data_IF_838123352312
#
_entry.id   IF_838123352312
#
_cell.length_a   1.000
_cell.length_b   1.000
_cell.length_c   1.000
_cell.angle_alpha   90.00
_cell.angle_beta   90.00
_cell.angle_gamma   90.00
#
_symmetry.space_group_name_H-M   'P 1'
#
loop_
_entity.id
_entity.type
_entity.pdbx_description
1 polymer ?
#
# COMPACT_ATOMS: atom_id res chain seq x y z
N UNK A 1 -26.02 27.27 5.15
CA UNK A 1 -26.71 26.27 4.55
C UNK A 1 -25.82 25.16 4.05
N UNK A 2 -25.42 23.96 4.28
CA UNK A 2 -24.60 22.82 3.47
C UNK A 2 -25.96 22.44 2.09
N UNK A 3 -25.14 22.67 0.92
CA UNK A 3 -26.32 22.22 0.02
C UNK A 3 -25.62 20.61 0.11
N UNK A 4 -26.20 19.64 0.38
CA UNK A 4 -25.67 18.47 -0.20
C UNK A 4 -26.85 17.99 -1.01
N UNK A 5 -26.29 17.61 -2.33
CA UNK A 5 -27.17 16.85 -3.11
C UNK A 5 -26.50 15.79 -3.51
N UNK A 6 -27.72 14.73 -3.33
CA UNK A 6 -27.54 13.63 -4.10
C UNK A 6 -26.50 13.20 -5.52
N UNK A 7 -25.78 12.04 -5.41
CA UNK A 7 -24.70 11.91 -6.46
C UNK A 7 -25.75 11.05 -7.50
N UNK A 8 -26.09 11.26 -8.77
CA UNK A 8 -26.16 10.20 -9.48
C UNK A 8 -25.55 9.03 -10.06
N UNK A 9 -26.73 7.96 -10.09
CA UNK A 9 -25.92 6.68 -9.99
C UNK A 9 -25.11 6.40 -11.05
N UNK A 10 -24.87 7.01 -12.49
CA UNK A 10 -24.02 7.39 -13.07
C UNK A 10 -22.72 7.46 -12.84
N UNK A 11 -22.64 9.03 -12.34
CA UNK A 11 -21.29 9.81 -11.95
C UNK A 11 -21.11 8.64 -10.51
N UNK A 12 -21.66 8.47 -9.74
CA UNK A 12 -20.92 7.47 -8.63
C UNK A 12 -20.19 6.10 -9.09
N UNK A 13 -21.35 5.50 -10.39
CA UNK A 13 -20.71 4.14 -10.77
C UNK A 13 -19.05 4.61 -11.36
N UNK A 14 -19.65 5.12 -12.51
CA UNK A 14 -18.13 6.31 -12.81
C UNK A 14 -17.03 6.50 -12.12
N UNK A 15 -17.06 7.14 -11.08
CA UNK A 15 -16.05 7.62 -10.01
C UNK A 15 -15.99 6.41 -9.10
N UNK A 16 -16.44 5.04 -9.04
CA UNK A 16 -15.66 4.31 -8.17
C UNK A 16 -14.98 3.00 -8.49
N UNK A 17 -13.84 2.65 -8.58
CA UNK A 17 -12.61 2.12 -8.93
C UNK A 17 -13.59 0.48 -7.94
N UNK A 18 -14.52 -0.37 -8.26
CA UNK A 18 -14.29 -1.57 -7.23
C UNK A 18 -12.92 -2.37 -7.11
N UNK A 19 -12.40 -2.53 -6.17
CA UNK A 19 -11.46 -3.44 -5.86
C UNK A 19 -10.52 -3.44 -6.16
N UNK A 20 -10.02 -2.11 -6.34
CA UNK A 20 -8.96 -1.29 -6.62
C UNK A 20 -8.01 -2.29 -5.73
N UNK A 21 -7.92 -2.14 -5.07
CA UNK A 21 -6.87 -2.75 -3.70
C UNK A 21 -7.34 -3.69 -3.02
N UNK A 22 -7.33 -4.84 -3.91
CA UNK A 22 -7.91 -6.18 -3.14
C UNK A 22 -7.20 -6.90 -1.84
N UNK A 23 -7.83 -7.12 -0.69
CA UNK A 23 -7.06 -7.38 0.47
C UNK A 23 -6.88 -9.03 0.95
N UNK A 24 -6.55 -9.36 -0.14
CA UNK A 24 -6.19 -10.41 0.14
C UNK A 24 -4.37 -10.52 -0.43
N UNK A 25 -4.03 -9.06 -1.23
CA UNK A 25 -2.58 -9.17 -1.50
C UNK A 25 -2.00 -8.22 -0.59
N UNK A 26 -0.60 -8.59 -0.41
CA UNK A 26 0.11 -7.43 -0.01
C UNK A 26 0.36 -6.68 -0.53
N UNK A 27 -0.01 -5.31 -0.49
CA UNK A 27 0.14 -3.96 -1.16
C UNK A 27 0.68 -2.86 -0.56
N UNK A 28 1.69 -1.88 -1.07
CA UNK A 28 2.16 -0.75 -0.65
C UNK A 28 1.06 0.47 -0.97
N UNK A 29 1.18 1.11 0.51
CA UNK A 29 0.23 2.04 0.16
C UNK A 29 1.15 3.41 0.40
N UNK A 30 2.60 3.34 1.22
CA UNK A 30 3.22 4.52 0.92
C UNK A 30 4.18 3.99 1.57
N UNK A 31 5.40 5.03 1.09
CA UNK A 31 6.52 5.25 1.50
C UNK A 31 7.18 6.81 2.12
N UNK A 32 7.65 7.16 3.09
CA UNK A 32 8.30 8.25 3.68
C UNK A 32 9.65 7.96 4.12
N UNK A 33 10.33 8.75 3.47
CA UNK A 33 12.00 8.86 4.19
C UNK A 33 11.87 10.40 4.79
N UNK A 34 12.21 9.89 5.95
CA UNK A 34 12.90 10.80 7.38
C UNK A 34 14.24 10.80 7.44
N UNK A 35 15.07 11.81 8.37
CA UNK A 35 16.08 12.25 8.44
C UNK A 35 16.32 11.12 9.31
N UNK A 36 15.91 9.97 9.49
CA UNK A 36 16.35 8.95 10.83
C UNK A 36 16.24 7.73 10.16
N UNK A 37 14.91 7.17 9.64
CA UNK A 37 14.48 6.64 9.29
C UNK A 37 13.56 6.19 8.14
N UNK A 38 13.32 5.13 7.38
CA UNK A 38 12.46 5.21 6.25
C UNK A 38 11.59 4.50 6.70
N UNK A 39 10.55 4.59 6.18
CA UNK A 39 9.33 3.91 6.88
C UNK A 39 8.22 3.72 5.46
N UNK A 40 7.63 2.76 5.87
CA UNK A 40 6.68 2.06 4.56
C UNK A 40 5.08 2.05 5.27
N UNK A 41 4.01 1.76 4.32
CA UNK A 41 2.68 1.36 5.18
C UNK A 41 2.56 0.80 4.50
N UNK A 42 1.98 -0.79 4.70
CA UNK A 42 1.70 -2.07 4.02
C UNK A 42 0.44 -2.04 4.20
N UNK A 43 -0.45 -2.87 3.57
CA UNK A 43 -1.93 -3.69 3.85
C UNK A 43 -1.87 -5.16 3.35
N UNK A 44 -1.68 -5.41 4.54
CA UNK A 44 -1.95 -6.92 4.22
C UNK A 44 -3.32 -7.60 4.88
N UNK A 45 -3.42 -9.24 4.37
CA UNK A 45 -5.11 -9.12 4.84
C UNK A 45 -5.46 -9.49 6.66
N UNK A 46 -4.38 -9.02 6.95
CA UNK A 46 -4.94 -8.82 8.38
C UNK A 46 -4.63 -7.33 8.64
N UNK A 47 -4.09 -6.44 8.13
CA UNK A 47 -4.69 -5.08 8.19
C UNK A 47 -3.93 -4.20 7.63
N UNK A 48 -3.88 -2.96 8.39
CA UNK A 48 -2.84 -1.61 8.09
C UNK A 48 -1.40 -1.32 8.55
N UNK A 49 -0.24 -1.70 8.24
CA UNK A 49 0.85 -1.74 9.34
C UNK A 49 1.83 -0.76 8.50
N UNK A 50 2.53 0.22 9.38
CA UNK A 50 3.78 0.75 9.28
C UNK A 50 4.79 -0.44 9.55
N UNK A 51 5.73 0.12 8.64
CA UNK A 51 7.16 -0.79 8.65
C UNK A 51 8.23 -0.45 8.37
N UNK A 52 9.40 -0.72 8.81
CA UNK A 52 10.49 0.08 8.63
C UNK A 52 11.91 -1.51 8.24
N UNK A 53 13.09 -0.93 8.04
CA UNK A 53 13.98 -2.68 7.25
C UNK A 53 14.43 -2.85 8.73
N UNK A 54 13.93 -4.17 8.37
CA UNK A 54 14.23 -5.50 9.15
C UNK A 54 13.20 -5.77 9.84
N UNK A 55 11.97 -5.42 9.48
CA UNK A 55 10.55 -5.85 9.57
C UNK A 55 10.11 -7.29 9.29
N UNK A 56 9.13 -8.03 9.77
CA UNK A 56 8.59 -9.15 8.91
C UNK A 56 7.22 -8.78 8.76
N UNK A 57 7.29 -9.31 7.09
CA UNK A 57 5.48 -8.59 6.96
C UNK A 57 5.28 -10.24 6.09
N UNK A 58 4.02 -10.51 6.25
CA UNK A 58 3.78 -12.01 5.67
C UNK A 58 4.81 -12.79 5.09
N UNK A 59 5.69 -13.46 6.68
CA UNK A 59 7.08 -14.06 6.32
C UNK A 59 7.79 -13.47 5.49
N UNK A 60 8.32 -12.54 5.37
CA UNK A 60 9.37 -11.82 3.96
C UNK A 60 9.51 -10.50 5.10
N UNK A 61 11.10 -10.56 5.65
CA UNK A 61 11.71 -9.55 5.91
C UNK A 61 11.88 -8.02 5.30
N UNK A 62 11.35 -6.82 5.41
CA UNK A 62 12.05 -5.71 4.60
C UNK A 62 13.42 -5.62 4.37
N UNK A 63 14.05 -5.69 3.39
CA UNK A 63 15.34 -5.65 3.08
C UNK A 63 15.88 -4.20 2.83
N UNK A 64 14.82 -3.38 2.20
CA UNK A 64 14.88 -1.70 2.02
C UNK A 64 14.00 -1.16 1.47
N UNK A 65 13.90 0.37 1.58
CA UNK A 65 12.60 1.04 1.83
C UNK A 65 13.34 2.16 0.50
N UNK A 66 12.66 2.03 -0.66
CA UNK A 66 12.91 3.49 -1.38
C UNK A 66 11.75 3.99 -1.73
N UNK A 67 11.79 5.00 -2.45
CA UNK A 67 11.33 6.03 -2.86
C UNK A 67 9.64 5.09 -4.01
N UNK A 68 8.62 4.96 -3.41
CA UNK A 68 7.42 4.15 -3.94
C UNK A 68 7.48 2.29 -4.06
N UNK A 69 8.73 2.10 -3.30
CA UNK A 69 9.01 0.78 -3.47
C UNK A 69 9.29 0.49 -2.44
N UNK A 70 9.19 -1.07 -1.89
CA UNK A 70 9.89 -1.95 -0.93
C UNK A 70 10.23 -3.31 -1.33
N UNK A 71 11.74 -3.70 -1.31
CA UNK A 71 12.23 -4.96 -1.23
C UNK A 71 12.47 -5.56 -0.28
N UNK A 72 11.44 -6.96 -0.47
CA UNK A 72 11.33 -7.71 0.50
C UNK A 72 12.28 -9.14 0.49
N UNK A 73 12.64 -9.60 1.25
CA UNK A 73 13.40 -11.13 1.55
C UNK A 73 12.89 -12.22 2.32
N UNK A 74 12.38 -13.13 0.96
CA UNK A 74 11.41 -14.09 1.59
C UNK A 74 12.03 -15.67 1.74
N UNK A 75 12.78 -16.52 2.37
CA UNK A 75 13.93 -17.38 1.63
C UNK A 75 15.08 -17.19 0.73
N UNK A 76 15.80 -15.99 0.57
CA UNK A 76 16.65 -15.91 -0.15
C UNK A 76 16.41 -15.11 -1.43
N UNK A 77 15.29 -14.86 -1.64
CA UNK A 77 14.41 -14.82 -2.85
C UNK A 77 13.98 -12.92 -2.70
N UNK A 78 14.37 -12.17 -3.57
CA UNK A 78 13.81 -10.43 -3.30
C UNK A 78 12.54 -10.47 -4.27
N UNK A 79 11.61 -10.27 -3.81
CA UNK A 79 10.30 -9.62 -3.90
C UNK A 79 10.55 -8.19 -3.86
N UNK A 80 10.20 -7.55 -4.96
CA UNK A 80 9.66 -5.78 -5.12
C UNK A 80 8.49 -5.74 -4.98
N UNK A 81 8.08 -5.02 -4.10
CA UNK A 81 6.49 -4.31 -4.29
C UNK A 81 6.36 -2.51 -4.18
N UNK A 82 5.68 -2.15 -5.71
CA UNK A 82 5.41 -0.90 -5.57
C UNK A 82 4.43 -0.30 -5.57
N UNK A 83 4.46 1.06 -5.55
CA UNK A 83 2.98 1.70 -5.24
C UNK A 83 1.92 1.27 -6.26
N UNK A 84 1.06 0.89 -6.22
CA UNK A 84 -0.24 0.80 -7.24
C UNK A 84 -0.41 1.91 -8.13
N UNK A 85 0.35 1.36 -9.33
CA UNK A 85 0.08 2.73 -10.08
C UNK A 85 -1.72 3.00 -10.67
N UNK A 86 -2.13 3.98 -10.71
CA UNK A 86 -3.00 4.66 -11.15
C UNK A 86 -3.44 4.53 -12.56
N UNK A 87 -3.61 3.95 -13.26
CA UNK A 87 -4.07 3.75 -14.28
C UNK A 87 -5.77 4.16 -15.12
#
# INVERSE_FOLDING_TARGET
MTDTTETPEATLAAATLRDALPPARLTLLSTRHGPDVARAVIRSADGVDAVVVGDVVNGATVAAIGEGVIILSRGGRTERLTLPETR
#
